data_IF_093340046123
#
_entry.id   IF_093340046123
#
_cell.length_a   1.000
_cell.length_b   1.000
_cell.length_c   1.000
_cell.angle_alpha   90.00
_cell.angle_beta   90.00
_cell.angle_gamma   90.00
#
_symmetry.space_group_name_H-M   'P 1'
#
loop_
_entity.id
_entity.type
_entity.pdbx_description
1 polymer ?
#
# COMPACT_ATOMS: atom_id res chain seq x y z
N UNK A 1 -9.29 34.51 -11.53
CA UNK A 1 -8.09 34.00 -10.58
C UNK A 1 -8.15 33.24 -9.30
N UNK A 2 -9.24 33.70 -8.35
CA UNK A 2 -9.26 32.21 -7.52
C UNK A 2 -9.66 31.10 -7.42
N UNK A 3 -10.06 30.72 -8.71
CA UNK A 3 -10.67 29.31 -9.13
C UNK A 3 -9.24 29.19 -10.10
N UNK A 4 -8.45 29.32 -9.96
CA UNK A 4 -7.01 29.01 -10.20
C UNK A 4 -6.88 28.16 -9.04
N UNK A 5 -6.13 29.47 -8.20
CA UNK A 5 -6.12 28.76 -6.66
C UNK A 5 -6.58 27.83 -6.39
N UNK A 6 -7.77 27.42 -6.12
CA UNK A 6 -8.84 26.40 -5.30
C UNK A 6 -8.81 25.41 -6.92
N UNK A 7 -8.69 25.34 -7.94
CA UNK A 7 -8.44 24.18 -8.61
C UNK A 7 -6.90 23.81 -7.90
N UNK A 8 -5.76 23.95 -8.10
CA UNK A 8 -4.57 23.70 -7.89
C UNK A 8 -4.68 23.37 -6.08
N UNK A 9 -5.26 24.07 -5.30
CA UNK A 9 -5.70 23.41 -3.73
C UNK A 9 -6.17 21.89 -4.18
N UNK A 10 -7.14 22.10 -4.88
CA UNK A 10 -7.91 20.27 -5.06
C UNK A 10 -7.25 19.49 -5.65
N UNK A 11 -6.27 19.59 -6.59
CA UNK A 11 -4.94 19.33 -7.26
C UNK A 11 -4.33 18.43 -5.83
N UNK A 12 -3.74 18.97 -5.30
CA UNK A 12 -2.77 18.70 -4.41
C UNK A 12 -3.24 17.73 -3.54
N UNK A 13 -4.78 17.85 -2.73
CA UNK A 13 -5.55 17.08 -2.33
C UNK A 13 -5.20 15.36 -2.71
N UNK A 14 -5.57 15.55 -4.17
CA UNK A 14 -5.70 14.17 -5.16
C UNK A 14 -4.65 13.79 -5.49
N UNK A 15 -3.19 14.59 -5.17
CA UNK A 15 -1.79 13.96 -5.62
C UNK A 15 -1.54 12.15 -4.64
N UNK A 16 -1.14 11.33 -5.47
CA UNK A 16 -0.51 10.54 -5.44
C UNK A 16 0.26 10.27 -3.73
N UNK A 17 -0.06 9.71 -2.67
CA UNK A 17 -0.32 9.81 -1.38
C UNK A 17 -0.74 10.94 -0.53
N UNK A 18 -0.96 11.95 -0.80
CA UNK A 18 -1.85 12.73 -0.66
C UNK A 18 -3.00 12.42 -0.42
N UNK A 19 -4.29 12.21 -1.35
CA UNK A 19 -5.38 11.56 -1.05
C UNK A 19 -5.11 10.29 -0.08
N UNK A 20 -4.53 9.46 -0.17
CA UNK A 20 -4.41 8.20 0.87
C UNK A 20 -3.94 8.14 1.91
N UNK A 21 -2.75 9.40 2.57
CA UNK A 21 -2.09 9.24 3.70
C UNK A 21 -2.49 11.08 3.79
N UNK A 22 -3.31 11.45 3.63
CA UNK A 22 -3.44 12.72 4.52
C UNK A 22 -4.93 12.81 4.64
N UNK A 23 -5.88 11.97 3.88
CA UNK A 23 -6.99 11.99 4.61
C UNK A 23 -7.43 10.91 4.79
N UNK A 24 -8.77 10.40 5.46
CA UNK A 24 -8.86 9.17 6.49
C UNK A 24 -8.68 8.11 5.45
N UNK A 25 -8.98 6.90 6.70
CA UNK A 25 -8.29 5.38 5.82
C UNK A 25 -8.73 4.92 4.90
N UNK A 26 -10.23 5.21 4.90
CA UNK A 26 -10.81 4.63 4.18
C UNK A 26 -10.86 4.89 2.62
N UNK A 27 -10.04 6.18 1.89
CA UNK A 27 -9.74 6.57 0.93
C UNK A 27 -8.80 5.64 0.60
N UNK A 28 -7.72 5.05 1.31
CA UNK A 28 -6.85 4.31 0.88
C UNK A 28 -7.22 2.69 0.25
N UNK A 29 -8.68 2.01 1.54
CA UNK A 29 -8.61 1.30 1.68
C UNK A 29 -9.67 0.82 0.45
N UNK A 30 -10.41 2.19 -0.23
CA UNK A 30 -11.17 2.31 -1.07
C UNK A 30 -10.67 2.09 -2.82
N UNK A 31 -9.03 2.74 -2.63
CA UNK A 31 -8.34 2.84 -3.99
C UNK A 31 -8.01 1.40 -4.28
N UNK A 32 -7.54 0.80 -2.90
CA UNK A 32 -6.96 -0.68 -3.24
C UNK A 32 -8.07 -1.86 -3.61
N UNK A 33 -9.36 -1.83 -2.96
CA UNK A 33 -10.41 -2.49 -3.13
C UNK A 33 -10.56 -2.29 -4.66
N UNK A 34 -10.90 -1.31 -5.14
CA UNK A 34 -10.95 -0.51 -6.39
C UNK A 34 -10.10 -1.25 -7.48
N UNK A 35 -8.82 -1.35 -7.32
CA UNK A 35 -7.89 -1.52 -8.18
C UNK A 35 -7.72 -3.39 -8.18
N UNK A 36 -7.97 -3.90 -7.04
CA UNK A 36 -7.83 -5.19 -6.76
C UNK A 36 -9.01 -5.91 -7.09
N UNK A 37 -10.30 -5.20 -7.72
CA UNK A 37 -11.43 -5.68 -8.73
C UNK A 37 -11.26 -5.54 -9.99
N UNK A 38 -10.83 -4.71 -10.24
CA UNK A 38 -10.74 -3.83 -11.64
C UNK A 38 -9.58 -4.76 -12.12
N UNK A 39 -8.23 -4.90 -11.49
CA UNK A 39 -7.20 -5.73 -12.19
C UNK A 39 -7.27 -7.19 -12.05
N UNK A 40 -8.25 -7.64 -11.40
CA UNK A 40 -8.35 -9.21 -10.71
C UNK A 40 -7.00 -9.64 -10.22
N UNK A 41 -7.17 -9.26 -8.91
CA UNK A 41 -5.60 -9.69 -8.45
C UNK A 41 -5.17 -10.57 -8.06
N UNK A 42 -4.30 -11.74 -8.10
CA UNK A 42 -4.50 -13.15 -7.01
C UNK A 42 -4.06 -12.66 -5.85
N UNK A 43 -2.88 -11.51 -5.38
CA UNK A 43 -2.87 -11.52 -4.42
C UNK A 43 -2.55 -10.28 -4.03
N UNK A 44 -2.12 -9.67 -2.56
CA UNK A 44 -1.50 -8.16 -2.54
C UNK A 44 0.01 -8.29 -1.85
N UNK A 45 0.96 -7.25 -1.85
CA UNK A 45 1.98 -6.70 -1.69
C UNK A 45 1.93 -5.48 -1.08
N UNK A 46 2.52 -5.51 0.67
CA UNK A 46 3.05 -4.18 0.95
C UNK A 46 4.39 -4.15 1.34
N UNK A 47 5.20 -3.08 1.13
CA UNK A 47 6.39 -3.59 1.16
C UNK A 47 6.22 -2.02 1.63
N UNK A 48 6.59 -2.07 3.18
CA UNK A 48 6.63 -0.86 4.25
C UNK A 48 7.99 -0.25 4.42
N UNK A 49 8.23 0.49 3.66
CA UNK A 49 9.42 1.84 4.11
C UNK A 49 9.30 2.23 5.24
N UNK A 50 10.65 1.77 6.30
CA UNK A 50 10.78 1.10 7.99
C UNK A 50 10.34 2.74 8.29
N UNK A 51 10.55 4.09 7.62
CA UNK A 51 10.80 5.45 7.89
C UNK A 51 9.25 5.77 7.79
N UNK A 52 8.27 5.07 7.06
CA UNK A 52 6.79 5.51 6.65
C UNK A 52 5.88 5.14 7.83
N UNK A 53 5.77 5.73 8.98
CA UNK A 53 5.39 5.54 10.38
C UNK A 53 3.17 5.49 10.08
N UNK A 54 3.04 6.56 8.96
CA UNK A 54 1.58 6.65 8.77
C UNK A 54 0.93 5.13 7.97
N UNK A 55 1.79 4.83 6.78
CA UNK A 55 1.58 3.30 6.16
C UNK A 55 1.28 1.91 6.72
N UNK A 56 2.85 2.29 8.02
CA UNK A 56 2.63 1.17 8.90
C UNK A 56 1.49 0.99 10.09
N UNK A 57 0.95 2.23 10.37
CA UNK A 57 0.17 2.20 11.07
C UNK A 57 -1.06 1.68 10.51
N UNK A 58 -1.20 1.59 9.14
CA UNK A 58 -2.45 1.16 8.32
C UNK A 58 -1.82 -0.02 7.82
N UNK A 59 -1.39 -0.88 8.15
CA UNK A 59 -0.60 -2.03 6.84
C UNK A 59 -1.65 -3.40 7.90
N UNK A 60 -1.79 -3.19 8.36
CA UNK A 60 -2.51 -4.55 9.21
C UNK A 60 -4.31 -4.10 9.11
N UNK A 61 -4.72 -3.31 9.12
CA UNK A 61 -5.80 -3.00 8.82
C UNK A 61 -6.47 -3.03 7.35
N UNK A 62 -5.43 -2.68 6.43
CA UNK A 62 -5.67 -3.02 5.23
C UNK A 62 -5.31 -4.48 4.62
N UNK A 63 -4.57 -5.02 5.17
CA UNK A 63 -4.16 -6.66 5.03
C UNK A 63 -5.61 -7.28 5.33
N UNK A 64 -6.27 -6.81 6.59
CA UNK A 64 -7.37 -7.36 6.80
C UNK A 64 -8.57 -7.42 6.12
N UNK A 65 -8.94 -6.08 5.59
CA UNK A 65 -10.42 -5.32 4.53
C UNK A 65 -9.76 -6.41 3.29
N UNK A 66 -8.52 -6.25 2.80
CA UNK A 66 -8.30 -6.96 1.39
C UNK A 66 -8.62 -8.39 1.15
N UNK A 67 -8.27 -9.30 2.57
CA UNK A 67 -8.00 -10.44 2.91
C UNK A 67 -9.76 -11.24 3.23
N UNK A 68 -9.95 -10.17 3.83
CA UNK A 68 -11.65 -10.37 3.87
C UNK A 68 -12.69 -9.92 2.60
N UNK A 69 -12.46 -9.02 1.54
CA UNK A 69 -13.43 -8.08 0.64
C UNK A 69 -13.28 -8.89 -0.72
N UNK A 70 -11.83 -9.23 -0.87
CA UNK A 70 -11.26 -9.70 -2.09
C UNK A 70 -10.93 -10.99 -2.29
N UNK A 71 -10.86 -11.81 -0.56
CA UNK A 71 -10.99 -12.68 -0.26
C UNK A 71 -9.07 -13.36 -1.26
N UNK A 72 -8.32 -12.45 -1.38
CA UNK A 72 -6.66 -12.73 -1.52
C UNK A 72 -5.82 -12.82 -0.55
N UNK A 73 -4.91 -13.40 -0.92
CA UNK A 73 -3.61 -13.29 0.13
C UNK A 73 -2.74 -12.15 0.11
N UNK A 74 -2.69 -11.54 1.54
CA UNK A 74 -1.47 -10.76 1.60
C UNK A 74 0.16 -10.56 2.27
N UNK A 75 1.22 -9.98 1.86
CA UNK A 75 2.15 -10.30 1.92
C UNK A 75 2.57 -8.56 2.45
N UNK A 76 2.79 -8.37 3.90
CA UNK A 76 3.40 -7.57 4.80
C UNK A 76 4.43 -7.51 5.36
N UNK A 77 5.62 -6.78 4.41
CA UNK A 77 7.39 -6.33 5.16
C UNK A 77 7.44 -5.52 5.57
N UNK A 78 9.00 -4.91 6.01
CA UNK A 78 9.43 -4.03 5.79
C UNK A 78 10.62 -4.04 4.69
N UNK A 79 10.98 -2.90 4.37
CA UNK A 79 12.31 -2.09 3.47
C UNK A 79 12.90 -1.33 3.87
N UNK A 80 14.05 -1.22 3.34
CA UNK A 80 14.62 0.63 3.40
C UNK A 80 15.50 0.24 1.66
N UNK A 81 15.49 1.35 1.00
CA UNK A 81 16.11 1.03 0.11
C UNK A 81 17.58 1.90 -0.06
N UNK A 82 17.78 2.33 0.87
CA UNK A 82 18.73 3.01 1.34
C UNK A 82 19.91 2.22 2.38
N UNK A 83 19.17 1.40 3.21
CA UNK A 83 20.02 1.03 4.29
C UNK A 83 19.67 -0.82 4.61
N UNK A 84 20.53 -1.37 4.16
CA UNK A 84 20.26 -2.65 4.01
C UNK A 84 20.49 -3.35 5.40
N UNK A 85 21.12 -3.08 6.44
CA UNK A 85 21.01 -3.32 7.78
C UNK A 85 19.71 -4.03 8.48
N UNK A 86 18.55 -3.67 8.05
CA UNK A 86 17.25 -3.62 8.76
C UNK A 86 16.83 -4.73 8.72
N UNK A 87 16.79 -4.69 7.16
CA UNK A 87 16.17 -5.72 6.26
C UNK A 87 17.14 -6.12 4.65
N UNK A 88 17.60 -7.14 4.75
CA UNK A 88 18.56 -7.19 3.43
C UNK A 88 17.90 -7.62 2.14
N UNK A 89 18.61 -7.79 0.80
CA UNK A 89 17.39 -8.08 -0.02
C UNK A 89 17.43 -9.51 -0.37
N UNK A 90 18.20 -10.44 0.38
CA UNK A 90 18.22 -11.50 0.23
C UNK A 90 17.34 -12.68 0.91
N UNK A 91 16.76 -11.65 2.52
CA UNK A 91 15.53 -11.52 2.89
C UNK A 91 14.16 -11.48 2.25
N UNK A 92 13.89 -10.44 1.57
CA UNK A 92 13.00 -9.78 1.03
C UNK A 92 12.43 -10.78 0.01
N UNK A 93 14.40 -11.07 -1.39
CA UNK A 93 13.85 -12.03 -1.80
C UNK A 93 13.15 -13.62 -1.19
N UNK A 94 13.29 -13.90 -0.33
CA UNK A 94 13.15 -15.22 0.34
C UNK A 94 11.83 -15.02 0.86
N UNK A 95 11.67 -14.04 1.26
CA UNK A 95 9.95 -13.79 1.63
C UNK A 95 8.64 -13.63 0.37
N UNK A 96 9.28 -12.87 -0.39
CA UNK A 96 8.54 -13.06 -1.93
C UNK A 96 8.17 -14.61 -2.51
N UNK A 97 9.50 -15.38 -2.38
CA UNK A 97 9.73 -16.85 -3.16
C UNK A 97 8.85 -17.40 -1.99
N UNK A 98 8.85 -17.37 -0.97
CA UNK A 98 8.01 -18.40 -0.29
C UNK A 98 6.41 -17.49 -0.06
N UNK A 99 6.11 -16.77 -0.21
CA UNK A 99 5.13 -16.18 -0.32
C UNK A 99 3.91 -16.20 -2.19
N UNK A 100 4.63 -16.21 -2.85
CA UNK A 100 4.28 -16.56 -4.54
C UNK A 100 4.14 -18.32 -4.62
N UNK A 101 4.88 -18.87 -3.57
CA UNK A 101 4.74 -20.17 -3.86
C UNK A 101 3.36 -20.55 -3.01
N UNK A 102 2.99 -19.75 -2.24
CA UNK A 102 1.49 -20.80 -1.56
C UNK A 102 0.48 -19.73 -2.16
N UNK A 103 0.62 -18.96 -3.15
CA UNK A 103 -0.85 -18.39 -3.87
C UNK A 103 -1.36 -19.21 -5.26
N UNK A 104 -0.16 -20.05 -5.93
CA UNK A 104 -0.14 -20.92 -6.87
C UNK A 104 -0.86 -21.91 -6.46
#
# INVERSE_FOLDING_TARGET
DDTIFEGMAKQILDTPMGRQSRGPSEFYIDDLLRIGKEYKTDCAIYSGHMGCKHSHAMAALMKEIIEKELGIPCLTFEVDCIDSRPVTAREVKRKLKLFLKSVV
#
